data_IF_509855626267
#
_entry.id   IF_509855626267
#
_cell.length_a   1.000
_cell.length_b   1.000
_cell.length_c   1.000
_cell.angle_alpha   90.00
_cell.angle_beta   90.00
_cell.angle_gamma   90.00
#
_symmetry.space_group_name_H-M   'P 1'
#
loop_
_entity.id
_entity.type
_entity.pdbx_description
1 polymer ?
#
# COMPACT_ATOMS: atom_id res chain seq x y z
N UNK A 1 13.32 -21.85 -0.16
CA UNK A 1 13.02 -20.64 0.55
C UNK A 1 13.30 -19.10 0.50
N UNK A 2 12.97 -18.38 -0.53
CA UNK A 2 14.03 -17.17 -0.42
C UNK A 2 13.78 -16.36 0.97
N UNK A 3 14.73 -15.93 1.70
CA UNK A 3 15.02 -15.46 2.89
C UNK A 3 14.15 -14.19 2.69
N UNK A 4 12.73 -13.93 3.17
CA UNK A 4 12.18 -12.64 3.16
C UNK A 4 12.70 -12.05 4.00
N UNK A 5 13.03 -10.81 2.91
CA UNK A 5 14.08 -9.82 3.80
C UNK A 5 12.91 -8.90 4.86
N UNK A 6 12.13 -8.66 4.60
CA UNK A 6 11.02 -8.28 5.60
C UNK A 6 10.71 -9.06 6.98
N UNK A 7 10.69 -10.65 6.86
CA UNK A 7 10.31 -11.08 7.96
C UNK A 7 11.33 -11.23 9.23
N UNK A 8 12.93 -10.87 8.11
CA UNK A 8 14.26 -10.17 9.08
C UNK A 8 14.24 -9.04 9.57
N UNK A 9 13.60 -8.19 9.17
CA UNK A 9 13.66 -6.74 9.32
C UNK A 9 12.17 -6.11 10.09
N UNK A 10 11.36 -6.93 10.39
CA UNK A 10 10.10 -6.78 11.03
C UNK A 10 10.13 -5.23 12.39
N UNK A 11 10.91 -6.49 13.51
CA UNK A 11 11.17 -5.76 14.14
C UNK A 11 12.16 -4.36 14.63
N UNK A 12 12.99 -4.03 13.63
CA UNK A 12 13.21 -2.89 13.24
C UNK A 12 13.03 -2.05 12.24
N UNK A 13 11.69 -2.39 11.37
CA UNK A 13 11.20 -2.05 10.31
C UNK A 13 11.04 -0.68 10.45
N UNK A 14 10.44 0.17 12.12
CA UNK A 14 10.21 0.94 12.23
C UNK A 14 11.07 2.41 12.10
N UNK A 15 11.56 2.27 11.75
CA UNK A 15 12.81 3.18 11.63
C UNK A 15 12.39 5.05 11.69
N UNK A 16 13.11 5.92 12.43
CA UNK A 16 12.74 7.16 12.56
C UNK A 16 12.54 7.81 11.02
N UNK A 17 13.35 7.33 10.03
CA UNK A 17 13.38 7.97 8.35
C UNK A 17 11.85 7.07 7.95
N UNK A 18 11.37 6.03 8.04
CA UNK A 18 10.00 5.44 7.92
C UNK A 18 9.02 6.01 8.42
N UNK A 19 8.99 5.97 10.21
CA UNK A 19 7.76 7.08 10.40
C UNK A 19 8.18 8.69 9.56
N UNK A 20 8.96 9.17 9.53
CA UNK A 20 8.34 10.21 9.18
C UNK A 20 7.63 10.32 7.50
N UNK A 21 8.31 9.57 6.61
CA UNK A 21 8.07 8.79 5.59
C UNK A 21 6.78 8.58 5.82
N UNK A 22 6.00 7.63 6.45
CA UNK A 22 4.59 7.35 6.74
C UNK A 22 3.57 8.32 6.78
N UNK A 23 4.04 9.23 7.99
CA UNK A 23 3.95 10.52 8.11
C UNK A 23 3.20 11.38 7.04
N UNK A 24 3.90 11.44 5.72
CA UNK A 24 3.70 12.32 4.78
C UNK A 24 2.75 11.64 4.01
N UNK A 25 3.01 10.15 3.36
CA UNK A 25 1.70 9.35 3.43
C UNK A 25 0.47 9.63 3.67
N UNK A 26 0.29 9.25 4.81
CA UNK A 26 -0.80 9.04 5.89
C UNK A 26 -1.60 10.69 5.44
N UNK A 27 -0.49 11.43 5.56
CA UNK A 27 -1.04 12.76 5.52
C UNK A 27 -2.15 13.21 4.28
N UNK A 28 -1.78 12.15 3.07
CA UNK A 28 -2.22 12.41 1.59
C UNK A 28 -3.22 11.60 1.26
N UNK A 29 -2.99 9.86 1.64
CA UNK A 29 -4.33 9.47 1.72
C UNK A 29 -5.21 9.73 2.83
N UNK A 30 -5.22 10.54 3.91
CA UNK A 30 -5.96 11.17 4.40
C UNK A 30 -7.01 12.49 3.43
N UNK A 31 -6.53 12.81 2.81
CA UNK A 31 -7.23 13.68 1.76
C UNK A 31 -8.46 13.10 0.71
N UNK A 32 -8.13 11.98 0.22
CA UNK A 32 -8.66 10.52 -0.58
C UNK A 32 -9.86 10.13 0.53
N UNK A 33 -9.64 9.72 2.07
CA UNK A 33 -10.50 9.48 2.90
C UNK A 33 -10.99 10.18 3.61
N UNK A 34 -11.55 11.36 3.29
CA UNK A 34 -12.53 12.10 3.70
C UNK A 34 -13.89 11.55 4.29
N UNK A 35 -14.58 11.20 3.12
CA UNK A 35 -15.75 10.72 3.61
C UNK A 35 -15.70 9.31 3.70
N UNK A 36 -15.37 8.56 4.19
CA UNK A 36 -14.88 7.12 3.60
C UNK A 36 -15.43 6.35 5.31
N UNK A 37 -16.14 7.44 6.46
CA UNK A 37 -16.37 7.01 7.88
C UNK A 37 -17.24 5.54 7.35
N UNK A 38 -17.87 5.38 6.45
CA UNK A 38 -18.71 4.07 6.74
C UNK A 38 -18.30 2.84 5.84
N UNK A 39 -16.74 3.07 4.79
CA UNK A 39 -16.71 2.06 4.38
C UNK A 39 -15.25 1.36 4.88
N UNK A 40 -15.24 -0.18 3.83
CA UNK A 40 -14.29 -0.97 4.60
C UNK A 40 -13.12 -0.52 3.94
N UNK A 41 -12.13 -0.57 4.46
CA UNK A 41 -10.36 -0.73 3.88
C UNK A 41 -9.47 -1.77 4.23
N UNK A 42 -9.18 -2.32 2.86
CA UNK A 42 -7.67 -3.47 2.95
C UNK A 42 -6.68 -2.64 2.83
N UNK A 43 -5.47 -2.52 3.48
CA UNK A 43 -4.06 -2.07 3.62
C UNK A 43 -3.44 -3.19 2.72
N UNK A 44 -3.15 -3.10 1.63
CA UNK A 44 -2.42 -4.33 1.08
C UNK A 44 -0.57 -4.16 1.07
N UNK A 45 0.26 -4.97 1.74
CA UNK A 45 1.41 -4.91 1.88
C UNK A 45 1.52 -3.60 3.13
N UNK A 46 0.59 -4.04 4.52
CA UNK A 46 0.66 -2.94 5.30
C UNK A 46 2.03 -3.17 6.08
N UNK A 47 2.88 -4.22 6.05
CA UNK A 47 4.04 -4.21 7.07
C UNK A 47 3.42 -4.26 8.60
N UNK A 48 4.14 -3.47 9.26
CA UNK A 48 3.94 -2.90 10.61
C UNK A 48 3.13 -2.57 10.62
N UNK A 49 1.65 -2.13 9.86
CA UNK A 49 1.06 -1.26 10.05
C UNK A 49 1.19 0.39 10.19
N UNK A 50 2.43 0.31 9.69
CA UNK A 50 2.59 2.39 10.20
C UNK A 50 1.90 3.41 9.21
N UNK A 51 0.79 2.86 8.05
CA UNK A 51 0.21 3.93 7.27
C UNK A 51 -1.78 3.37 7.82
N UNK A 52 -1.94 2.36 7.40
CA UNK A 52 -2.89 1.66 7.79
C UNK A 52 -3.94 1.96 9.16
N UNK A 53 -2.97 1.91 10.42
CA UNK A 53 -3.02 2.33 12.08
C UNK A 53 -3.58 3.31 12.05
N UNK A 54 -2.93 4.44 11.22
CA UNK A 54 -3.02 6.06 11.37
C UNK A 54 -4.13 6.53 10.37
N UNK A 55 -4.68 5.61 9.81
CA UNK A 55 -6.18 5.50 9.20
C UNK A 55 -7.07 5.35 9.70
N UNK A 56 -7.40 4.81 10.28
CA UNK A 56 -8.53 4.00 11.74
C UNK A 56 -9.51 5.01 11.78
N UNK A 57 -8.98 5.84 12.44
CA UNK A 57 -10.42 6.78 13.07
C UNK A 57 -11.43 7.69 11.14
N UNK A 58 -10.55 7.31 10.35
CA UNK A 58 -11.90 7.60 9.04
C UNK A 58 -12.18 6.58 8.57
N UNK A 59 -12.13 5.37 8.75
CA UNK A 59 -12.79 4.29 8.05
C UNK A 59 -13.62 3.46 8.96
N UNK A 60 -14.87 2.52 8.57
CA UNK A 60 -15.69 2.16 9.48
C UNK A 60 -14.63 0.78 10.20
N UNK A 61 -14.05 -0.20 9.22
CA UNK A 61 -13.15 -0.84 9.42
C UNK A 61 -11.63 -0.98 8.64
N UNK A 62 -10.51 -1.61 9.33
CA UNK A 62 -9.70 -2.17 8.37
C UNK A 62 -9.10 -3.19 8.40
N UNK A 63 -8.87 -3.82 7.33
CA UNK A 63 -7.82 -5.22 7.41
C UNK A 63 -6.64 -4.37 6.58
N UNK A 64 -5.50 -4.97 7.48
CA UNK A 64 -3.93 -4.92 7.39
C UNK A 64 -3.74 -6.44 6.88
N UNK A 65 -3.15 -6.33 5.48
CA UNK A 65 -2.81 -8.06 4.66
C UNK A 65 -1.23 -7.07 4.24
N UNK A 66 -0.67 -8.77 4.83
CA UNK A 66 0.42 -8.81 4.59
C UNK A 66 1.45 -10.13 4.20
N UNK A 67 2.24 -10.19 3.44
CA UNK A 67 2.88 -11.20 3.26
C UNK A 67 3.89 -12.14 3.99
N UNK A 68 4.63 -11.10 5.54
CA UNK A 68 5.56 -11.38 6.00
C UNK A 68 4.82 -11.74 7.47
N UNK A 69 4.67 -12.88 8.11
CA UNK A 69 4.46 -13.06 9.35
C UNK A 69 4.73 -12.58 10.57
N UNK A 70 6.04 -11.91 10.36
CA UNK A 70 6.76 -11.35 11.71
C UNK A 70 6.25 -9.93 11.45
N UNK A 71 6.15 -9.36 10.08
CA UNK A 71 5.30 -7.81 10.30
C UNK A 71 3.69 -8.12 10.73
N UNK A 72 2.73 -8.89 10.69
CA UNK A 72 1.39 -9.50 10.99
C UNK A 72 1.88 -9.59 11.98
N UNK A 73 2.70 -10.29 13.48
CA UNK A 73 2.47 -9.98 14.86
C UNK A 73 3.38 -8.32 14.70
N UNK A 74 4.05 -8.07 14.48
CA UNK A 74 4.28 -6.60 15.19
C UNK A 74 2.77 -5.74 14.54
N UNK A 75 2.34 -5.54 13.63
CA UNK A 75 0.65 -4.54 13.60
C UNK A 75 -0.14 -5.49 14.68
N UNK A 76 -0.37 -6.41 14.74
CA UNK A 76 -1.41 -6.72 16.25
C UNK A 76 -0.78 -6.30 17.38
N UNK A 77 0.56 -6.42 17.67
CA UNK A 77 1.28 -6.05 19.20
C UNK A 77 0.47 -4.28 19.08
N UNK A 78 0.85 -3.67 17.94
CA UNK A 78 0.39 -2.59 17.59
C UNK A 78 -1.29 -1.92 18.04
N UNK A 79 -1.73 -2.70 17.42
CA UNK A 79 -3.02 -2.70 17.38
C UNK A 79 -3.90 -3.00 19.05
N UNK A 80 -3.15 -3.78 19.55
CA UNK A 80 -3.69 -4.59 20.94
C UNK A 80 -3.03 -3.22 21.99
N UNK A 81 -1.86 -2.66 21.19
CA UNK A 81 -0.92 -1.62 22.46
C UNK A 81 -1.95 -0.30 22.49
N UNK A 82 -2.19 0.15 21.43
CA UNK A 82 -3.10 1.31 20.82
C UNK A 82 -4.66 1.28 21.21
N UNK A 83 -5.27 0.45 21.88
CA UNK A 83 -6.31 -0.02 21.97
C UNK A 83 -7.50 0.30 20.72
N UNK A 84 -7.04 -0.37 19.70
CA UNK A 84 -7.38 0.21 18.29
C UNK A 84 -8.67 -1.34 18.09
N UNK A 85 -9.96 -0.79 17.89
CA UNK A 85 -10.64 -1.78 18.14
C UNK A 85 -11.99 -2.19 16.80
N UNK A 86 -11.20 -1.41 15.55
CA UNK A 86 -11.44 -1.53 14.32
C UNK A 86 -10.73 -1.83 13.03
N UNK A 87 -10.21 -2.83 13.75
CA UNK A 87 -8.80 -2.95 12.67
C UNK A 87 -8.04 -4.93 13.34
N UNK A 88 -8.11 -4.81 12.08
CA UNK A 88 -7.17 -6.84 12.12
C UNK A 88 -6.14 -6.59 11.36
N UNK A 89 -5.62 -8.30 11.27
CA UNK A 89 -4.37 -8.18 10.72
C UNK A 89 -4.87 -9.49 9.63
N UNK A 90 -4.49 -9.64 8.47
CA UNK A 90 -4.32 -10.95 7.96
C UNK A 90 -2.71 -11.31 7.03
N UNK A 91 -2.33 -12.31 7.33
CA UNK A 91 -1.65 -12.84 6.67
C UNK A 91 -1.73 -13.65 5.49
N UNK A 92 -1.41 -13.20 4.12
CA UNK A 92 -1.65 -13.63 2.81
C UNK A 92 -0.44 -12.56 1.76
N UNK A 93 -0.65 -13.56 0.77
CA UNK A 93 0.34 -13.07 -0.48
C UNK A 93 -1.15 -13.07 -1.52
N UNK A 94 -1.46 -12.34 -2.39
CA UNK A 94 -2.55 -12.60 -3.35
C UNK A 94 -1.77 -12.58 -4.78
N UNK A 95 -0.63 -12.79 -4.42
CA UNK A 95 0.02 -12.94 -5.40
C UNK A 95 0.04 -14.72 -5.88
N UNK A 96 -0.02 -15.33 -4.62
CA UNK A 96 -0.41 -16.96 -4.66
C UNK A 96 -1.72 -17.37 -4.49
N UNK A 97 -2.43 -16.33 -4.54
CA UNK A 97 -4.29 -16.62 -4.37
C UNK A 97 -4.90 -15.67 -3.72
N UNK A 98 -5.98 -14.99 -4.12
CA UNK A 98 -6.62 -13.93 -3.03
C UNK A 98 -7.57 -14.94 -2.17
N UNK A 99 -8.10 -14.62 -1.00
CA UNK A 99 -8.63 -15.26 -0.40
C UNK A 99 -10.06 -14.35 -0.54
N UNK A 100 -11.18 -14.93 -0.61
CA UNK A 100 -12.84 -14.58 -0.62
C UNK A 100 -12.74 -13.38 0.16
N UNK A 101 -12.52 -11.97 0.08
CA UNK A 101 -12.39 -10.57 0.31
C UNK A 101 -13.11 -9.46 -0.12
N UNK A 102 -13.96 -8.95 0.28
CA UNK A 102 -14.51 -7.34 -0.45
C UNK A 102 -14.16 -6.36 0.67
N UNK A 103 -13.70 -5.29 -0.13
CA UNK A 103 -14.04 -4.06 0.99
C UNK A 103 -13.91 -2.87 -0.52
N UNK A 104 -14.62 -1.86 0.71
CA UNK A 104 -14.92 -0.50 -0.88
C UNK A 104 -13.43 -0.19 -0.78
N UNK A 105 -12.62 0.18 -0.17
CA UNK A 105 -11.39 0.62 -0.52
C UNK A 105 -10.43 -0.04 -0.43
N UNK A 106 -9.07 -0.27 -1.21
CA UNK A 106 -8.25 -1.04 -0.90
C UNK A 106 -6.97 0.37 -1.07
N UNK A 107 -6.00 0.51 -0.15
CA UNK A 107 -4.99 0.55 0.02
C UNK A 107 -3.66 0.13 -0.55
N UNK A 108 -2.63 0.30 -1.42
CA UNK A 108 -1.60 -0.54 -1.43
C UNK A 108 -0.36 1.07 -1.56
N UNK A 109 1.01 1.06 -0.91
CA UNK A 109 1.43 2.14 -0.24
C UNK A 109 2.95 1.19 -0.23
N UNK A 110 3.66 1.81 -1.46
CA UNK A 110 5.64 1.19 -1.24
C UNK A 110 5.74 0.11 -1.21
N UNK A 111 4.49 -1.25 -1.89
CA UNK A 111 4.47 -2.45 -2.39
C UNK A 111 4.71 -3.04 -3.65
N UNK A 112 4.07 -2.08 -5.04
CA UNK A 112 3.93 -2.34 -6.13
C UNK A 112 5.58 -2.00 -6.54
N UNK A 113 6.39 -1.93 -6.31
CA UNK A 113 7.73 -1.66 -6.76
C UNK A 113 8.63 -3.11 -6.38
N UNK A 114 7.67 -3.39 -5.31
CA UNK A 114 8.71 -5.26 -4.85
C UNK A 114 7.60 -6.81 -5.86
N UNK A 115 6.86 -6.00 -6.66
CA UNK A 115 5.54 -6.93 -7.38
C UNK A 115 5.96 -7.02 -8.61
N UNK A 116 6.87 -8.32 -8.91
CA UNK A 116 7.36 -7.99 -10.66
C UNK A 116 6.06 -7.59 -11.73
N UNK A 117 5.07 -8.65 -11.28
CA UNK A 117 3.80 -8.41 -12.28
C UNK A 117 3.05 -7.58 -11.59
N UNK A 118 2.97 -6.51 -12.28
CA UNK A 118 2.12 -5.19 -11.49
C UNK A 118 0.56 -5.64 -12.24
N UNK A 119 0.59 -5.64 -13.21
CA UNK A 119 -1.05 -6.31 -13.72
C UNK A 119 -1.46 -7.22 -13.06
N UNK A 120 -1.08 -8.74 -13.02
CA UNK A 120 -1.68 -9.50 -12.22
C UNK A 120 -2.12 -9.17 -10.70
N UNK A 121 -1.03 -8.60 -10.03
CA UNK A 121 -1.51 -7.80 -8.75
C UNK A 121 -2.91 -6.45 -8.72
N UNK A 122 -2.62 -6.34 -9.42
CA UNK A 122 -4.07 -5.10 -9.79
C UNK A 122 -5.14 -5.69 -10.32
N UNK A 123 -5.06 -6.94 -10.44
CA UNK A 123 -6.59 -7.59 -11.14
C UNK A 123 -6.97 -8.06 -10.03
N UNK A 124 -6.23 -8.98 -9.35
CA UNK A 124 -6.52 -9.17 -8.11
C UNK A 124 -7.36 -8.35 -6.72
N UNK A 125 -6.33 -6.79 -6.74
CA UNK A 125 -7.10 -5.96 -5.81
C UNK A 125 -8.58 -5.52 -6.74
N UNK A 126 -8.43 -5.23 -7.79
CA UNK A 126 -9.47 -5.34 -8.60
C UNK A 126 -10.56 -6.22 -7.80
N UNK A 127 -10.47 -7.48 -8.23
CA UNK A 127 -11.31 -8.62 -7.84
C UNK A 127 -11.74 -8.42 -6.06
N UNK A 128 -11.02 -8.30 -5.51
CA UNK A 128 -11.55 -7.16 -4.01
C UNK A 128 -12.22 -6.51 -3.54
N UNK A 129 -12.31 -5.33 -4.64
CA UNK A 129 -12.88 -4.09 -4.46
C UNK A 129 -14.50 -4.64 -4.88
N UNK A 130 -15.35 -4.09 -3.87
CA UNK A 130 -16.56 -3.66 -4.39
C UNK A 130 -17.27 -3.26 -5.45
N UNK A 131 -18.10 -3.30 -6.07
CA UNK A 131 -18.70 -2.45 -7.21
C UNK A 131 -18.42 -0.82 -6.77
N UNK A 132 -18.36 -0.12 -7.37
CA UNK A 132 -17.94 1.58 -7.32
C UNK A 132 -17.12 1.64 -5.91
N UNK A 133 -16.14 0.65 -5.86
CA UNK A 133 -15.20 0.56 -4.95
C UNK A 133 -13.67 1.35 -5.26
N UNK A 134 -12.77 1.94 -4.24
CA UNK A 134 -11.68 2.73 -4.77
C UNK A 134 -10.68 2.23 -4.48
N UNK A 135 -9.63 2.41 -5.41
CA UNK A 135 -8.07 1.87 -5.27
C UNK A 135 -7.42 3.39 -5.49
N UNK A 136 -6.04 3.46 -4.10
CA UNK A 136 -5.55 4.18 -3.66
C UNK A 136 -4.31 3.51 -3.81
N UNK A 137 -3.21 3.90 -5.06
CA UNK A 137 -1.80 3.73 -4.93
C UNK A 137 -0.96 4.54 -4.85
N UNK A 138 0.07 4.45 -3.57
CA UNK A 138 1.27 4.91 -3.28
C UNK A 138 2.63 4.43 -4.02
N UNK A 139 3.27 5.18 -4.84
CA UNK A 139 4.82 4.50 -5.01
C UNK A 139 5.39 5.31 -5.51
N UNK A 140 6.80 4.80 -5.72
CA UNK A 140 8.01 5.80 -7.07
C UNK A 140 7.20 6.64 -7.94
N UNK A 141 7.83 7.25 -8.29
CA UNK A 141 7.94 8.22 -9.62
C UNK A 141 9.29 7.31 -10.59
N UNK A 142 9.39 6.59 -11.58
CA UNK A 142 10.49 6.82 -12.67
C UNK A 142 11.45 7.35 -11.88
N UNK A 143 12.66 6.06 -11.00
CA UNK A 143 13.79 7.10 -11.36
C UNK A 143 14.85 6.04 -11.86
N UNK A 144 15.69 7.15 -13.14
CA UNK A 144 16.66 6.01 -13.85
C UNK A 144 18.17 5.75 -13.00
N UNK A 145 18.54 6.57 -12.11
CA UNK A 145 19.62 6.22 -10.96
C UNK A 145 19.43 4.90 -10.05
N UNK A 146 17.83 4.33 -10.05
CA UNK A 146 17.60 3.00 -9.26
C UNK A 146 18.30 2.23 -10.17
N UNK A 147 18.89 0.94 -10.31
CA UNK A 147 19.19 -0.21 -10.46
C UNK A 147 19.09 -1.03 -9.82
N UNK A 148 18.26 -2.17 -9.59
CA UNK A 148 18.19 -3.44 -8.40
C UNK A 148 17.35 -4.29 -9.21
N UNK A 149 17.95 -5.59 -8.91
CA UNK A 149 17.11 -6.74 -9.48
C UNK A 149 15.85 -7.35 -9.30
N UNK A 150 15.88 -6.82 -7.82
CA UNK A 150 14.47 -7.34 -6.75
C UNK A 150 13.12 -5.85 -7.15
N UNK A 151 13.76 -5.17 -7.05
CA UNK A 151 12.64 -3.93 -7.42
C UNK A 151 12.47 -3.09 -8.26
N UNK A 152 11.42 -2.59 -8.91
CA UNK A 152 11.24 -1.69 -9.70
C UNK A 152 11.95 -0.48 -9.57
N UNK A 153 12.72 0.86 -10.25
CA UNK A 153 12.99 2.06 -10.29
C UNK A 153 11.75 2.38 -10.36
N UNK A 154 10.64 2.70 -9.74
CA UNK A 154 9.38 3.55 -9.89
C UNK A 154 8.71 3.39 -11.06
N UNK A 155 7.47 3.87 -11.31
CA UNK A 155 6.50 3.53 -12.32
C UNK A 155 6.49 5.33 -13.35
N UNK A 156 6.13 4.86 -14.56
CA UNK A 156 5.66 6.17 -15.23
C UNK A 156 4.75 5.67 -15.19
N UNK A 157 3.88 7.41 -14.94
CA UNK A 157 2.32 7.53 -14.47
C UNK A 157 1.79 7.35 -15.46
N UNK A 158 1.73 7.59 -16.85
CA UNK A 158 1.11 6.70 -17.97
C UNK A 158 1.32 5.45 -18.35
N UNK A 159 2.31 4.76 -17.95
CA UNK A 159 2.37 3.29 -18.21
C UNK A 159 1.34 2.63 -17.00
N UNK A 160 1.62 3.37 -15.69
CA UNK A 160 0.16 2.15 -14.80
C UNK A 160 -0.95 2.95 -14.82
N UNK A 161 -1.37 4.28 -15.80
CA UNK A 161 -2.70 4.77 -16.09
C UNK A 161 -3.21 3.62 -17.27
N UNK A 162 -2.70 3.56 -18.07
CA UNK A 162 -2.59 2.06 -19.16
C UNK A 162 -3.13 0.68 -18.88
N UNK A 163 -2.03 0.26 -17.61
CA UNK A 163 -2.61 -0.83 -16.64
C UNK A 163 -3.49 -0.57 -16.23
N UNK A 164 -3.92 -0.03 -15.41
CA UNK A 164 -5.22 0.26 -14.42
C UNK A 164 -6.04 0.35 -15.52
N UNK A 165 -6.17 0.93 -16.75
CA UNK A 165 -7.47 0.94 -17.62
C UNK A 165 -7.49 -0.34 -18.19
N UNK A 166 -6.87 -0.83 -18.83
CA UNK A 166 -6.71 -2.13 -19.40
C UNK A 166 -7.69 -3.47 -17.99
N UNK A 167 -7.04 -2.92 -16.94
CA UNK A 167 -7.49 -3.83 -15.49
C UNK A 167 -9.15 -3.68 -15.62
N UNK A 168 -9.25 -2.61 -15.73
CA UNK A 168 -10.92 -2.13 -15.46
C UNK A 168 -11.53 -1.34 -14.85
N UNK A 169 -10.11 -0.32 -13.97
CA UNK A 169 -10.06 0.80 -13.20
C UNK A 169 -10.43 1.78 -14.09
N UNK A 170 -11.46 2.63 -13.72
CA UNK A 170 -12.30 4.14 -14.11
C UNK A 170 -11.85 5.35 -13.55
N UNK A 171 -12.06 6.35 -13.79
CA UNK A 171 -12.27 7.87 -13.11
C UNK A 171 -10.68 7.54 -12.58
N UNK A 172 -9.44 7.28 -13.40
CA UNK A 172 -7.68 7.41 -12.78
C UNK A 172 -7.61 8.91 -12.79
N UNK A 173 -7.37 9.36 -11.43
CA UNK A 173 -6.19 9.97 -11.35
C UNK A 173 -5.17 9.84 -10.75
N UNK A 174 -3.83 10.10 -11.13
CA UNK A 174 -2.44 10.03 -10.92
C UNK A 174 -1.74 11.55 -10.64
N UNK A 175 -1.04 12.14 -9.57
CA UNK A 175 -0.28 12.64 -9.33
C UNK A 175 0.84 13.08 -8.64
N UNK A 176 2.05 13.51 -8.69
CA UNK A 176 3.36 13.46 -8.02
C UNK A 176 2.60 14.33 -6.69
N UNK A 177 3.08 13.59 -5.24
CA UNK A 177 2.63 14.48 -4.44
C UNK A 177 3.73 15.34 -3.14
N UNK A 178 4.95 14.57 -3.44
CA UNK A 178 6.13 14.51 -2.57
C UNK A 178 7.49 14.43 -3.33
N UNK A 179 7.77 15.28 -3.29
CA UNK A 179 9.53 14.91 -3.50
C UNK A 179 10.66 15.02 -2.39
N UNK A 180 11.25 13.97 -1.93
CA UNK A 180 12.11 14.00 -0.98
C UNK A 180 13.59 13.33 -0.87
N UNK A 181 14.82 13.53 -0.30
CA UNK A 181 15.98 13.49 -0.92
C UNK A 181 16.40 12.19 -0.08
N UNK A 182 16.94 11.16 -0.60
CA UNK A 182 17.65 10.10 -0.27
C UNK A 182 16.37 8.91 -0.06
N UNK A 183 15.01 9.33 0.31
CA UNK A 183 13.98 8.64 0.05
C UNK A 183 13.37 7.24 -0.49
N UNK A 184 14.52 6.80 -2.04
CA UNK A 184 14.34 5.34 -2.50
C UNK A 184 15.71 5.12 -2.74
N UNK A 185 16.22 4.16 -2.25
CA UNK A 185 17.49 3.30 -2.16
C UNK A 185 18.56 3.97 -1.81
N UNK A 186 18.36 5.36 -1.54
CA UNK A 186 19.39 6.52 -0.60
C UNK A 186 19.79 7.45 -1.91
N UNK A 187 18.85 7.52 -2.91
CA UNK A 187 18.52 8.76 -4.12
C UNK A 187 17.27 9.38 -3.93
N UNK A 188 17.55 10.40 -3.93
CA UNK A 188 16.80 11.67 -4.58
C UNK A 188 15.13 10.78 -5.18
N UNK A 189 13.93 11.37 -4.70
CA UNK A 189 12.69 10.69 -5.55
C UNK A 189 11.52 11.60 -5.50
N UNK A 190 10.68 10.96 -5.95
CA UNK A 190 9.33 11.54 -5.66
C UNK A 190 8.09 10.40 -5.69
N UNK A 191 7.33 10.92 -4.67
CA UNK A 191 6.27 9.92 -4.74
C UNK A 191 4.88 10.66 -5.38
N UNK A 192 4.08 9.46 -6.04
CA UNK A 192 2.83 9.39 -6.56
C UNK A 192 1.94 8.98 -5.21
N UNK A 193 0.17 9.80 -6.15
CA UNK A 193 -1.07 8.87 -5.52
C UNK A 193 -1.57 8.96 -6.73
N UNK A 194 -2.38 7.85 -6.72
CA UNK A 194 -3.08 7.20 -7.60
C UNK A 194 -4.78 7.03 -6.95
N UNK A 195 -5.83 7.54 -7.92
CA UNK A 195 -6.81 7.04 -7.40
C UNK A 195 -7.86 6.96 -8.37
N UNK A 196 -8.39 5.61 -8.69
CA UNK A 196 -9.19 4.90 -9.39
C UNK A 196 -10.85 4.12 -8.76
N UNK A 197 -11.77 4.23 -9.32
CA UNK A 197 -12.71 3.63 -9.17
C UNK A 197 -13.06 1.88 -9.97
N UNK A 198 -13.62 0.75 -9.07
CA UNK A 198 -14.04 -0.48 -9.99
C UNK A 198 -14.82 0.04 -11.31
#
# INVERSE_FOLDING_TARGET
MENNVFEQMAKRYDTEERMELAKIIVKEVRTELRNSKTESLIDYGSGTGLIGLELSDLVDSILLVDSSKQMVEVAKAKISHKGITNSKVLYSDFTQGTPELKADIVLISLVLLHIPDTKKILQELFNVLNEDGKLIIIDFDKNHKINHPKVHNGFLQEELKKILSEVGFKSIKIKTFYHGNRIFMHQDASMFISSSTK
#
